data_IF_579338809876
#
_entry.id   IF_579338809876
#
_cell.length_a   1.000
_cell.length_b   1.000
_cell.length_c   1.000
_cell.angle_alpha   90.00
_cell.angle_beta   90.00
_cell.angle_gamma   90.00
#
_symmetry.space_group_name_H-M   'P 1'
#
loop_
_entity.id
_entity.type
_entity.pdbx_description
1 polymer ?
#
# COMPACT_ATOMS: atom_id res chain seq x y z
N UNK A 1 -20.41 14.23 10.82
CA UNK A 1 -19.55 13.44 9.89
C UNK A 1 -18.28 12.99 10.81
N UNK A 2 -18.06 11.68 10.89
CA UNK A 2 -17.33 11.64 11.97
C UNK A 2 -16.53 10.97 11.19
N UNK A 3 -15.54 11.42 10.29
CA UNK A 3 -15.02 11.05 9.08
C UNK A 3 -13.22 10.91 8.98
N UNK A 4 -12.70 10.74 10.16
CA UNK A 4 -11.31 10.64 10.33
C UNK A 4 -10.75 9.36 11.18
N UNK A 5 -11.32 8.91 11.45
CA UNK A 5 -10.66 7.35 12.80
C UNK A 5 -11.16 6.30 11.69
N UNK A 6 -9.82 5.11 11.24
CA UNK A 6 -10.03 4.05 10.92
C UNK A 6 -11.19 3.45 11.76
N UNK A 7 -12.17 2.92 11.69
CA UNK A 7 -12.61 1.87 13.17
C UNK A 7 -12.13 0.74 12.78
N UNK A 8 -12.08 0.51 14.32
CA UNK A 8 -11.23 -0.47 14.98
C UNK A 8 -11.80 -1.63 14.41
N UNK A 9 -13.74 -1.85 14.18
CA UNK A 9 -14.02 -3.03 13.95
C UNK A 9 -13.37 -3.56 12.34
N UNK A 10 -13.79 -2.29 12.01
CA UNK A 10 -13.28 -2.60 10.08
C UNK A 10 -12.02 -2.73 9.79
N UNK A 11 -10.88 -2.70 11.04
CA UNK A 11 -9.78 -2.86 11.14
C UNK A 11 -9.18 -4.02 11.66
N UNK A 12 -10.30 -4.30 12.43
CA UNK A 12 -10.07 -6.05 12.36
C UNK A 12 -11.01 -7.01 11.88
N UNK A 13 -11.84 -6.60 10.94
CA UNK A 13 -12.06 -7.69 9.89
C UNK A 13 -11.35 -7.73 8.87
N UNK A 14 -10.98 -6.41 8.86
CA UNK A 14 -9.30 -6.54 7.53
C UNK A 14 -8.59 -8.04 7.82
N UNK A 15 -8.37 -7.53 9.09
CA UNK A 15 -7.00 -8.69 9.71
C UNK A 15 -7.79 -9.99 9.57
N UNK A 16 -8.92 -10.23 9.94
CA UNK A 16 -9.53 -11.18 10.05
C UNK A 16 -9.13 -12.41 8.46
N UNK A 17 -9.75 -11.63 7.92
CA UNK A 17 -9.62 -11.77 6.43
C UNK A 17 -8.56 -12.15 6.04
N UNK A 18 -7.08 -11.38 6.37
CA UNK A 18 -5.92 -11.75 5.99
C UNK A 18 -5.33 -12.93 6.42
N UNK A 19 -6.14 -13.30 8.04
CA UNK A 19 -5.71 -14.42 8.36
C UNK A 19 -6.28 -15.69 8.47
N UNK A 20 -7.57 -15.68 7.91
CA UNK A 20 -8.37 -16.48 7.24
C UNK A 20 -7.66 -16.96 5.82
N UNK A 21 -7.46 -16.44 5.07
CA UNK A 21 -7.22 -17.01 3.67
C UNK A 21 -5.96 -15.92 3.38
N UNK A 22 -4.65 -16.69 4.24
CA UNK A 22 -3.19 -16.25 3.77
C UNK A 22 -2.59 -15.91 2.87
N UNK A 23 -2.96 -17.43 1.71
CA UNK A 23 -2.69 -17.76 0.58
C UNK A 23 -3.24 -16.58 -0.52
N UNK A 24 -4.39 -16.30 -0.77
CA UNK A 24 -4.61 -15.07 -1.40
C UNK A 24 -4.43 -13.88 -0.69
N UNK A 25 -4.17 -13.52 0.07
CA UNK A 25 -3.54 -12.17 0.62
C UNK A 25 -1.61 -12.13 -0.04
N UNK A 26 -1.20 -13.21 0.22
CA UNK A 26 -0.38 -12.88 -0.54
C UNK A 26 0.07 -13.07 -1.58
N UNK A 27 -0.62 -13.66 -2.68
CA UNK A 27 -1.31 -12.97 -4.36
C UNK A 27 -1.59 -11.92 -4.46
N UNK A 28 -2.31 -11.33 -3.54
CA UNK A 28 -2.74 -9.80 -3.30
C UNK A 28 -1.77 -8.88 -3.11
N UNK A 29 -0.68 -9.01 -2.49
CA UNK A 29 -0.01 -7.85 -2.52
C UNK A 29 1.30 -8.48 -3.22
N UNK A 30 1.42 -9.81 -3.85
CA UNK A 30 2.89 -9.91 -4.53
C UNK A 30 3.06 -8.68 -5.26
N UNK A 31 2.55 -8.24 -6.25
CA UNK A 31 2.83 -8.04 -7.35
C UNK A 31 3.14 -6.44 -6.67
N UNK A 32 2.60 -5.96 -5.83
CA UNK A 32 3.77 -4.86 -5.11
C UNK A 32 5.01 -5.21 -4.21
N UNK A 33 4.93 -6.16 -3.82
CA UNK A 33 6.33 -6.43 -3.42
C UNK A 33 7.69 -6.99 -4.31
N UNK A 34 7.09 -7.50 -5.27
CA UNK A 34 8.09 -7.45 -6.52
C UNK A 34 8.49 -5.87 -7.09
N UNK A 35 7.49 -5.08 -6.95
CA UNK A 35 7.56 -3.95 -7.73
C UNK A 35 8.96 -2.76 -6.65
N UNK A 36 8.11 -3.16 -5.32
CA UNK A 36 9.09 -2.37 -4.39
C UNK A 36 10.75 -3.26 -4.42
N UNK A 37 10.78 -4.65 -4.46
CA UNK A 37 11.92 -5.49 -4.60
C UNK A 37 12.43 -4.78 -6.19
N UNK A 38 12.15 -4.56 -6.82
CA UNK A 38 12.39 -4.19 -8.48
C UNK A 38 13.52 -3.09 -8.24
N UNK A 39 12.34 -1.67 -7.96
CA UNK A 39 13.07 -0.33 -7.10
C UNK A 39 14.40 -0.09 -5.92
N UNK A 40 14.06 -0.84 -5.65
CA UNK A 40 14.98 -1.12 -4.77
C UNK A 40 16.33 -1.83 -4.42
N UNK A 41 16.51 -2.87 -5.80
CA UNK A 41 17.31 -3.39 -6.45
C UNK A 41 18.07 -2.15 -7.94
N UNK A 42 17.29 -1.64 -8.33
CA UNK A 42 17.48 -0.86 -9.58
C UNK A 42 18.19 0.41 -9.15
N UNK A 43 17.66 1.23 -8.17
CA UNK A 43 18.02 2.25 -7.51
C UNK A 43 18.95 2.47 -6.50
N UNK A 44 19.05 1.06 -5.38
CA UNK A 44 19.54 1.36 -4.38
C UNK A 44 19.09 1.90 -3.27
N UNK A 45 18.90 1.62 -1.88
CA UNK A 45 17.79 1.64 -0.95
C UNK A 45 16.98 3.09 -0.54
N UNK A 46 18.24 4.22 -0.85
CA UNK A 46 17.74 5.73 -0.72
C UNK A 46 16.88 5.90 -1.81
N UNK A 47 17.62 6.11 -2.98
CA UNK A 47 17.07 6.39 -3.96
C UNK A 47 15.42 5.91 -4.05
N UNK A 48 15.31 4.63 -4.04
CA UNK A 48 14.29 3.70 -4.19
C UNK A 48 13.47 4.59 -3.02
N UNK A 49 13.68 4.98 -1.94
CA UNK A 49 12.57 5.09 -0.64
C UNK A 49 12.06 6.82 -1.33
N UNK A 50 13.32 7.34 -1.79
CA UNK A 50 12.59 8.58 -2.47
C UNK A 50 11.44 8.65 -3.86
N UNK A 51 11.57 7.51 -4.83
CA UNK A 51 11.15 7.42 -5.74
C UNK A 51 9.55 6.78 -5.21
N UNK A 52 9.56 6.15 -4.18
CA UNK A 52 8.09 5.25 -3.80
C UNK A 52 7.45 6.73 -2.85
N UNK A 53 8.45 7.36 -2.06
CA UNK A 53 7.35 8.54 -1.64
C UNK A 53 6.93 9.57 -2.77
N UNK A 54 7.60 9.69 -3.65
CA UNK A 54 7.18 10.59 -4.68
C UNK A 54 6.10 10.04 -5.96
N UNK A 55 6.00 9.09 -6.02
CA UNK A 55 4.88 8.35 -6.52
C UNK A 55 3.87 8.04 -5.88
N UNK A 56 3.84 7.77 -4.30
CA UNK A 56 2.90 7.57 -3.24
C UNK A 56 2.36 8.90 -3.21
N UNK A 57 3.06 10.33 -3.22
CA UNK A 57 2.66 11.68 -3.16
C UNK A 57 2.01 12.29 -4.62
N UNK A 58 1.78 11.81 -5.46
CA UNK A 58 1.38 12.30 -7.12
C UNK A 58 0.40 10.87 -7.17
N UNK A 59 0.04 10.01 -6.52
CA UNK A 59 -1.61 9.05 -6.42
C UNK A 59 -2.09 9.79 -5.44
N UNK A 60 -2.04 10.54 -4.22
CA UNK A 60 -2.30 11.06 -3.24
C UNK A 60 -2.96 12.06 -4.14
N UNK A 61 -2.18 13.26 -4.45
CA UNK A 61 -2.69 14.62 -4.90
C UNK A 61 -3.47 13.88 -6.07
N UNK A 62 -2.79 13.50 -7.65
CA UNK A 62 -3.74 13.47 -8.07
C UNK A 62 -5.26 12.44 -7.95
N UNK A 63 -5.41 11.72 -7.27
CA UNK A 63 -6.55 10.96 -6.84
C UNK A 63 -7.71 11.90 -5.73
N UNK A 64 -6.93 13.32 -5.60
CA UNK A 64 -7.84 14.50 -5.48
C UNK A 64 -8.80 15.54 -6.10
N UNK A 65 -7.52 15.11 -7.56
CA UNK A 65 -7.59 16.02 -8.46
C UNK A 65 -8.45 15.23 -9.95
N UNK A 66 -8.74 14.29 -9.40
CA UNK A 66 -10.15 13.18 -10.52
C UNK A 66 -11.23 12.75 -9.62
N UNK A 67 -11.36 13.72 -8.41
CA UNK A 67 -12.46 13.58 -7.38
C UNK A 67 -13.21 15.17 -7.60
#
# INVERSE_FOLDING_TARGET
MAGKNIDRIRAKSALETVRESPVITAIAVAPFVVALGLVWWIFGGFAAFVLLVVLGAVVVVGGKLTR
#
